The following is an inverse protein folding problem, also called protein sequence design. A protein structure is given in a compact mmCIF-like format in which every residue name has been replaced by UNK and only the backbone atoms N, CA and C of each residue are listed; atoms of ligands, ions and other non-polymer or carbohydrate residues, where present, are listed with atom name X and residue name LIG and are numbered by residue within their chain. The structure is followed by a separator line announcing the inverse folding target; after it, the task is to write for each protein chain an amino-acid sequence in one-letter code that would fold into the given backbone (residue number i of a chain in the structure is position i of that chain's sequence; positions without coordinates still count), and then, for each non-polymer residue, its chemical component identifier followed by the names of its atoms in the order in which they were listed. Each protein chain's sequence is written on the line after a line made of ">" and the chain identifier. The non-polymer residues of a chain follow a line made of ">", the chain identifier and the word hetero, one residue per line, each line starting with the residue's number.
data_IF_063429707680
#
_entry.id   IF_063429707680
#
_cell.length_a   1.000
_cell.length_b   1.000
_cell.length_c   1.000
_cell.angle_alpha   90.00
_cell.angle_beta   90.00
_cell.angle_gamma   90.00
#
_symmetry.space_group_name_H-M   'P 1'
#
loop_
_entity.id
_entity.type
_entity.pdbx_description
1 polymer ?
#
# COMPACT_ATOMS: atom_id res chain seq x y z
N UNK A 1 -12.01 13.20 -20.34
CA UNK A 1 -13.29 13.21 -21.03
C UNK A 1 -13.81 11.29 -20.70
N UNK A 2 -15.19 11.42 -19.94
CA UNK A 2 -15.55 10.55 -19.94
C UNK A 2 -17.28 10.87 -20.33
N UNK A 3 -17.34 10.12 -21.81
CA UNK A 3 -19.01 9.79 -22.09
C UNK A 3 -19.69 8.91 -20.90
N UNK A 4 -21.13 9.55 -20.96
CA UNK A 4 -21.86 8.20 -20.08
C UNK A 4 -23.26 8.08 -21.66
N UNK A 5 -23.11 6.75 -22.04
CA UNK A 5 -24.12 6.02 -23.06
C UNK A 5 -24.74 5.65 -22.34
N UNK A 6 -26.36 5.71 -22.50
CA UNK A 6 -27.07 5.41 -22.06
C UNK A 6 -28.20 4.54 -23.22
N UNK A 7 -28.67 3.53 -22.78
CA UNK A 7 -28.64 2.43 -24.24
C UNK A 7 -30.30 2.55 -23.96
N UNK A 8 -30.75 2.29 -25.66
CA UNK A 8 -31.57 2.93 -26.01
C UNK A 8 -32.49 4.43 -26.53
N UNK A 9 -31.97 5.02 -28.09
CA UNK A 9 -32.16 6.39 -28.42
C UNK A 9 -30.83 7.43 -27.80
N UNK A 10 -29.99 7.54 -28.84
CA UNK A 10 -28.50 8.29 -29.18
C UNK A 10 -28.94 9.69 -29.01
N UNK A 11 -29.15 10.36 -27.75
CA UNK A 11 -28.66 11.68 -27.44
C UNK A 11 -27.37 11.76 -26.48
N UNK A 12 -26.70 12.47 -27.42
CA UNK A 12 -24.96 12.03 -26.81
C UNK A 12 -24.80 13.92 -25.76
N UNK A 13 -25.65 13.46 -24.58
CA UNK A 13 -24.84 14.45 -23.96
C UNK A 13 -23.83 15.06 -23.27
N UNK A 14 -23.00 16.09 -23.72
CA UNK A 14 -21.42 16.49 -22.71
C UNK A 14 -21.30 17.09 -22.24
N UNK A 15 -21.46 15.72 -20.38
CA UNK A 15 -21.29 16.30 -19.39
C UNK A 15 -19.36 16.61 -18.99
N UNK A 16 -19.24 18.06 -19.42
CA UNK A 16 -18.45 18.45 -18.54
C UNK A 16 -18.43 19.12 -17.11
N UNK A 17 -17.80 18.21 -16.06
CA UNK A 17 -18.92 18.08 -14.41
C UNK A 17 -19.16 19.50 -14.44
N UNK A 18 -20.88 19.61 -14.25
CA UNK A 18 -21.38 19.97 -13.43
C UNK A 18 -22.19 18.96 -12.12
N UNK A 19 -21.72 19.66 -10.62
CA UNK A 19 -22.44 18.73 -9.85
C UNK A 19 -23.69 19.12 -9.69
N UNK A 20 -24.82 18.01 -10.19
CA UNK A 20 -26.32 18.17 -9.49
C UNK A 20 -26.56 17.25 -8.37
N UNK A 21 -27.26 18.13 -7.64
CA UNK A 21 -27.67 17.97 -5.83
C UNK A 21 -28.81 16.95 -6.16
N UNK A 22 -29.91 17.04 -7.08
CA UNK A 22 -30.79 16.45 -7.43
C UNK A 22 -31.43 16.58 -8.83
N UNK A 23 -32.53 15.55 -8.98
CA UNK A 23 -33.00 15.57 -10.57
C UNK A 23 -33.40 16.49 -10.99
N UNK A 24 -33.55 17.63 -9.99
CA UNK A 24 -33.87 19.16 -10.66
C UNK A 24 -33.00 20.43 -11.46
N UNK A 25 -32.05 19.86 -10.24
CA UNK A 25 -30.93 20.57 -10.31
C UNK A 25 -30.12 19.79 -11.53
N UNK A 26 -30.17 18.71 -11.74
CA UNK A 26 -29.50 17.95 -12.82
C UNK A 26 -30.45 18.53 -14.28
N UNK A 27 -31.58 18.91 -14.40
CA UNK A 27 -32.21 19.00 -15.10
C UNK A 27 -31.98 20.62 -15.75
N UNK A 28 -32.12 21.84 -14.60
CA UNK A 28 -31.65 23.39 -14.94
C UNK A 28 -30.54 23.09 -15.60
N UNK A 29 -29.20 22.55 -15.23
CA UNK A 29 -27.81 22.39 -15.71
C UNK A 29 -28.15 21.89 -17.10
N UNK A 30 -28.99 21.01 -17.55
CA UNK A 30 -28.83 20.33 -18.39
C UNK A 30 -29.39 21.44 -19.28
N UNK A 31 -30.57 22.35 -18.84
CA UNK A 31 -31.38 23.31 -19.68
C UNK A 31 -30.56 24.62 -19.86
N UNK A 32 -29.52 24.77 -19.13
CA UNK A 32 -28.61 25.90 -19.41
C UNK A 32 -27.46 25.53 -20.09
N UNK A 33 -26.96 24.71 -20.78
CA UNK A 33 -25.58 24.19 -21.29
C UNK A 33 -26.43 23.91 -22.82
N UNK A 34 -28.15 23.70 -23.25
CA UNK A 34 -28.53 22.94 -24.86
C UNK A 34 -29.04 24.37 -25.32
N UNK A 35 -28.45 24.69 -26.53
CA UNK A 35 -29.42 25.64 -27.68
C UNK A 35 -31.06 25.72 -27.42
N UNK A 36 -30.76 26.76 -27.20
CA UNK A 36 -32.49 27.49 -27.02
C UNK A 36 -33.28 26.90 -28.03
N UNK A 37 -34.61 26.10 -27.98
CA UNK A 37 -35.41 25.42 -28.37
C UNK A 37 -34.82 23.86 -28.53
N UNK A 38 -34.38 23.26 -27.72
CA UNK A 38 -33.89 21.92 -27.32
C UNK A 38 -34.61 21.82 -26.60
N UNK A 39 -35.14 19.93 -27.22
CA UNK A 39 -35.67 19.00 -25.81
C UNK A 39 -35.21 18.74 -24.64
N UNK A 40 -35.66 19.24 -23.68
CA UNK A 40 -35.07 18.70 -22.22
C UNK A 40 -35.59 17.78 -21.72
N UNK A 41 -34.96 16.49 -21.33
CA UNK A 41 -35.84 15.58 -20.26
C UNK A 41 -36.10 15.96 -19.52
N UNK A 42 -37.78 15.57 -19.06
CA UNK A 42 -38.81 16.18 -18.20
C UNK A 42 -38.28 15.06 -16.68
N UNK A 43 -38.96 15.90 -15.56
CA UNK A 43 -38.40 15.01 -14.47
C UNK A 43 -38.84 13.64 -13.75
N UNK A 44 -39.55 13.42 -14.34
CA UNK A 44 -40.38 11.98 -14.18
C UNK A 44 -39.29 10.98 -14.93
N UNK A 45 -39.11 11.31 -16.39
CA UNK A 45 -38.29 10.57 -16.98
C UNK A 45 -36.76 10.51 -16.36
N UNK A 46 -36.05 11.86 -15.62
CA UNK A 46 -35.27 11.68 -15.32
C UNK A 46 -34.77 10.59 -13.91
N UNK A 47 -35.85 11.03 -13.47
CA UNK A 47 -36.01 10.01 -12.02
C UNK A 47 -36.44 8.62 -11.95
N UNK A 48 -36.97 8.24 -13.31
CA UNK A 48 -37.24 6.93 -13.81
C UNK A 48 -35.73 6.28 -14.32
N UNK A 49 -34.99 6.90 -14.68
CA UNK A 49 -33.25 6.15 -14.70
C UNK A 49 -32.93 6.04 -13.63
N UNK A 50 -32.78 6.48 -12.43
CA UNK A 50 -32.61 6.49 -11.10
C UNK A 50 -33.45 5.50 -10.06
N UNK A 51 -34.71 5.22 -10.46
CA UNK A 51 -35.15 4.18 -9.78
C UNK A 51 -34.72 2.73 -10.07
N UNK A 52 -35.22 2.10 -8.75
CA UNK A 52 -34.74 0.66 -8.65
C UNK A 52 -35.31 0.23 -9.82
N UNK A 53 -34.69 -1.16 -10.18
CA UNK A 53 -35.34 -1.96 -10.97
C UNK A 53 -36.21 -2.82 -10.09
N UNK A 54 -36.93 -2.80 -9.09
CA UNK A 54 -37.80 -3.43 -8.69
C UNK A 54 -38.52 -2.48 -7.90
N UNK A 55 -39.84 -1.95 -8.23
CA UNK A 55 -40.57 -0.97 -7.23
C UNK A 55 -41.26 -1.52 -6.22
N UNK A 56 -41.08 -2.87 -5.97
CA UNK A 56 -41.56 -2.96 -4.80
C UNK A 56 -40.51 -3.50 -3.33
N UNK A 57 -39.27 -2.83 -3.47
CA UNK A 57 -38.33 -2.93 -2.61
C UNK A 57 -38.75 -1.50 -1.82
N UNK A 58 -38.49 -1.47 -0.49
CA UNK A 58 -38.71 -0.26 0.52
C UNK A 58 -37.99 1.23 -0.09
N UNK A 59 -36.86 1.01 -0.57
CA UNK A 59 -35.66 2.16 -1.39
C UNK A 59 -36.35 2.97 -2.26
N UNK A 60 -37.74 1.57 -3.50
CA UNK A 60 -38.29 2.52 -4.19
C UNK A 60 -39.17 3.40 -3.91
N UNK A 61 -39.98 2.85 -3.16
CA UNK A 61 -41.33 3.56 -2.43
C UNK A 61 -40.67 4.97 -1.05
N UNK A 62 -39.38 4.94 -0.85
CA UNK A 62 -39.22 5.99 -0.09
C UNK A 62 -37.69 7.33 -0.99
N UNK A 63 -38.20 6.98 -2.58
CA UNK A 63 -37.04 7.72 -3.11
C UNK A 63 -37.53 8.79 -3.25
N UNK A 64 -36.58 10.00 -3.19
CA UNK A 64 -37.43 11.49 -2.66
C UNK A 64 -36.66 12.33 -4.09
N UNK A 65 -36.39 11.68 -5.30
CA UNK A 65 -35.39 12.53 -6.36
C UNK A 65 -34.27 13.33 -5.98
N UNK A 66 -33.63 12.75 -4.26
CA UNK A 66 -32.40 14.06 -4.24
C UNK A 66 -31.20 12.60 -4.14
N UNK A 67 -30.36 13.19 -4.48
CA UNK A 67 -29.19 12.76 -4.23
C UNK A 67 -28.85 12.56 -2.66
N UNK A 68 -28.59 11.33 -1.95
CA UNK A 68 -27.91 10.92 -0.88
C UNK A 68 -26.52 11.23 -0.49
N UNK A 69 -25.86 12.47 -0.97
CA UNK A 69 -24.56 12.91 -1.12
C UNK A 69 -24.00 13.81 -0.63
N UNK A 70 -22.75 13.69 0.16
CA UNK A 70 -22.12 14.87 0.80
C UNK A 70 -20.62 15.24 -0.06
N UNK A 71 -20.50 16.40 0.35
CA UNK A 71 -19.52 17.21 -0.30
C UNK A 71 -18.24 16.14 1.45
N UNK A 72 -17.33 15.24 0.74
CA UNK A 72 -16.32 14.83 2.61
C UNK A 72 -14.61 15.74 1.74
N UNK A 73 -14.35 15.67 2.70
CA UNK A 73 -12.90 16.43 2.77
C UNK A 73 -12.34 15.02 3.04
N UNK A 74 -11.23 14.46 2.64
CA UNK A 74 -10.47 13.01 2.91
C UNK A 74 -9.82 13.41 4.33
N UNK A 75 -10.74 12.54 5.86
CA UNK A 75 -9.97 12.71 6.86
C UNK A 75 -8.96 11.83 7.21
N UNK A 76 -7.74 12.02 7.83
CA UNK A 76 -6.62 11.31 7.93
C UNK A 76 -7.26 11.21 9.23
N UNK A 77 -6.98 9.80 9.91
CA UNK A 77 -7.04 9.21 11.09
C UNK A 77 -6.22 9.22 11.68
N UNK A 78 -6.05 10.75 12.66
CA UNK A 78 -4.81 10.60 13.48
C UNK A 78 -5.57 10.05 14.82
N UNK A 79 -5.01 9.04 14.89
CA UNK A 79 -5.68 7.90 16.34
C UNK A 79 -4.62 8.02 17.32
N UNK A 80 -4.64 8.47 17.93
CA UNK A 80 -3.10 8.32 19.19
C UNK A 80 -2.88 7.25 19.87
N UNK A 81 -4.37 6.79 19.66
CA UNK A 81 -4.52 5.05 20.37
C UNK A 81 -4.64 4.00 19.76
N UNK A 82 -4.45 2.94 19.46
CA UNK A 82 -4.97 1.87 18.89
C UNK A 82 -5.27 0.90 19.35
N UNK A 83 -6.56 0.29 19.62
CA UNK A 83 -6.64 -1.08 20.29
C UNK A 83 -5.26 -1.97 20.43
N UNK A 84 -4.79 -2.34 19.29
CA UNK A 84 -3.83 -3.14 19.30
C UNK A 84 -2.17 -2.73 19.19
N UNK A 85 -1.82 -1.41 19.90
CA UNK A 85 -1.13 -0.76 20.46
C UNK A 85 0.20 -1.91 21.19
N UNK A 86 -0.53 -2.09 22.14
CA UNK A 86 -0.22 -3.14 23.26
C UNK A 86 0.34 -4.18 22.53
N UNK A 87 -0.66 -4.90 21.59
CA UNK A 87 -0.25 -6.13 20.74
C UNK A 87 0.92 -5.59 20.03
N UNK A 88 1.13 -4.94 19.40
CA UNK A 88 1.94 -4.69 18.10
C UNK A 88 3.45 -4.16 19.15
N UNK A 89 3.36 -3.53 20.21
CA UNK A 89 4.20 -3.33 20.95
C UNK A 89 5.00 -4.19 21.19
N UNK A 90 4.45 -5.26 21.69
CA UNK A 90 4.70 -6.56 22.77
C UNK A 90 5.24 -7.54 21.39
N UNK A 91 5.14 -7.60 20.23
CA UNK A 91 5.06 -8.43 19.10
C UNK A 91 6.21 -8.02 18.57
N UNK A 92 6.34 -6.76 18.76
CA UNK A 92 8.03 -5.58 18.38
C UNK A 92 9.05 -6.22 18.79
N UNK A 93 8.80 -6.42 20.52
CA UNK A 93 9.78 -6.54 21.56
C UNK A 93 10.17 -7.75 21.51
N UNK A 94 9.25 -8.71 21.18
CA UNK A 94 9.70 -10.37 21.43
C UNK A 94 10.45 -10.57 19.68
N UNK A 95 10.34 -10.10 18.68
CA UNK A 95 11.11 -9.78 17.58
C UNK A 95 12.73 -9.04 17.86
N UNK A 96 12.61 -7.85 18.90
CA UNK A 96 14.04 -7.97 18.70
C UNK A 96 14.76 -8.67 19.58
N UNK A 97 14.10 -9.28 20.74
CA UNK A 97 14.80 -10.46 21.50
C UNK A 97 15.15 -11.89 20.68
N UNK A 98 14.41 -12.00 19.86
CA UNK A 98 14.46 -13.15 18.74
C UNK A 98 15.79 -12.82 17.88
N UNK A 99 15.71 -11.56 17.32
CA UNK A 99 16.91 -11.54 16.45
C UNK A 99 18.07 -11.06 17.62
N UNK A 100 18.56 -10.90 18.68
CA UNK A 100 19.66 -10.70 19.90
C UNK A 100 19.58 -12.23 19.94
N UNK A 101 18.83 -13.37 20.18
CA UNK A 101 19.14 -14.84 20.69
C UNK A 101 19.77 -15.02 19.46
N UNK A 102 19.41 -14.83 17.94
CA UNK A 102 19.70 -15.85 16.66
C UNK A 102 20.60 -15.13 16.46
N UNK A 103 21.26 -13.55 16.93
CA UNK A 103 21.93 -13.15 16.03
C UNK A 103 22.70 -12.97 14.76
N UNK A 104 23.84 -13.53 14.23
CA UNK A 104 24.06 -13.53 12.63
C UNK A 104 22.62 -14.26 11.59
N UNK A 105 21.82 -15.20 11.94
CA UNK A 105 21.04 -16.09 11.63
C UNK A 105 19.60 -15.75 11.49
N UNK A 106 19.43 -14.36 11.94
CA UNK A 106 18.30 -13.39 11.60
C UNK A 106 18.34 -11.72 11.29
N UNK A 107 17.28 -12.03 10.57
CA UNK A 107 16.96 -10.39 9.90
C UNK A 107 15.47 -9.67 10.19
N UNK A 108 16.11 -8.69 11.14
CA UNK A 108 14.59 -8.27 11.47
C UNK A 108 14.33 -7.31 10.48
N UNK A 109 13.39 -6.73 9.37
CA UNK A 109 13.10 -5.97 8.66
C UNK A 109 12.00 -4.81 8.92
N UNK A 110 12.18 -3.75 9.17
CA UNK A 110 11.07 -3.06 9.45
C UNK A 110 11.27 -1.89 8.39
N UNK A 111 9.48 -1.74 7.88
CA UNK A 111 9.13 -1.21 6.24
C UNK A 111 8.54 -0.25 6.84
N UNK A 112 8.63 1.24 6.20
CA UNK A 112 7.78 1.98 6.25
C UNK A 112 5.99 1.67 5.09
N UNK A 113 6.24 1.17 4.15
CA UNK A 113 5.32 1.11 3.21
C UNK A 113 5.05 -0.27 2.85
N UNK A 114 4.13 -1.69 3.77
CA UNK A 114 3.58 -2.31 3.80
C UNK A 114 2.14 -2.55 3.45
N UNK A 115 1.70 -2.62 2.66
CA UNK A 115 0.34 -2.49 2.04
C UNK A 115 -1.01 -3.52 2.94
N UNK A 116 -0.68 -3.65 3.52
CA UNK A 116 -1.70 -4.81 4.56
C UNK A 116 -2.71 -3.69 5.37
N UNK A 117 -3.66 -3.22 4.75
CA UNK A 117 -4.99 -2.34 5.20
C UNK A 117 -5.46 -2.98 6.33
N UNK A 118 -5.73 -1.74 7.62
CA UNK A 118 -6.89 -2.75 8.66
C UNK A 118 -7.97 -2.95 7.76
N UNK A 119 -8.78 -4.40 8.38
CA UNK A 119 -9.97 -4.91 7.91
C UNK A 119 -10.96 -3.96 7.91
N UNK A 120 -11.76 -2.81 6.93
CA UNK A 120 -12.37 -2.03 6.91
C UNK A 120 -12.19 -0.89 6.52
N UNK A 121 -10.92 -0.64 6.71
CA UNK A 121 -10.52 0.74 6.16
C UNK A 121 -9.01 0.58 4.61
N UNK A 122 -9.34 1.55 3.91
CA UNK A 122 -8.89 1.66 2.40
C UNK A 122 -7.41 1.63 2.92
N UNK A 123 -6.21 1.29 2.81
CA UNK A 123 -5.22 2.15 2.51
C UNK A 123 -4.77 2.89 1.98
N UNK A 124 -5.44 3.23 0.83
CA UNK A 124 -5.73 4.79 0.08
C UNK A 124 -6.96 5.02 -0.92
N UNK A 125 -7.49 5.90 -0.69
CA UNK A 125 -9.42 6.59 -1.26
C UNK A 125 -8.67 6.97 -2.60
N UNK A 126 -6.93 7.03 -3.64
CA UNK A 126 -7.26 7.48 -4.73
C UNK A 126 -7.55 8.95 -4.53
N UNK A 127 -8.51 9.49 -3.61
CA UNK A 127 -8.59 11.04 -3.65
C UNK A 127 -7.59 11.54 -3.32
N UNK A 128 -7.72 13.36 -3.58
CA UNK A 128 -7.11 14.13 -2.81
C UNK A 128 -7.29 14.60 -1.64
N UNK A 129 -6.08 14.92 -1.01
CA UNK A 129 -6.51 15.12 0.21
C UNK A 129 -7.47 16.55 0.97
N UNK A 130 -6.87 17.98 -0.51
CA UNK A 130 -7.35 18.99 -0.64
C UNK A 130 -8.61 18.84 -1.64
N UNK A 131 -8.83 18.10 -2.44
CA UNK A 131 -10.27 18.31 -3.18
C UNK A 131 -11.46 17.40 -2.23
N UNK A 132 -12.57 18.31 -1.95
CA UNK A 132 -13.57 18.01 -1.75
C UNK A 132 -14.27 17.28 -2.76
N UNK A 133 -14.76 15.88 -2.09
CA UNK A 133 -15.06 14.33 -3.08
C UNK A 133 -16.46 14.11 -2.56
N UNK A 134 -17.59 14.04 -3.62
CA UNK A 134 -18.78 13.50 -3.01
C UNK A 134 -18.79 12.12 -2.58
N UNK A 135 -19.62 11.96 -1.16
CA UNK A 135 -19.71 10.56 -1.20
C UNK A 135 -21.49 10.56 -1.10
N UNK A 136 -21.61 9.23 -0.90
CA UNK A 136 -22.82 9.22 -0.14
C UNK A 136 -22.75 9.49 1.70
N UNK A 137 -24.42 9.82 1.84
CA UNK A 137 -24.71 10.29 3.22
C UNK A 137 -24.57 9.13 3.72
N UNK A 138 -23.68 9.17 4.81
CA UNK A 138 -23.49 7.75 5.84
C UNK A 138 -22.20 7.70 5.92
N UNK A 139 -21.72 7.24 4.67
CA UNK A 139 -20.11 6.69 4.21
C UNK A 139 -19.20 8.06 4.73
N UNK A 140 -17.98 7.41 5.04
CA UNK A 140 -16.78 7.82 5.42
C UNK A 140 -15.76 7.84 4.66
N UNK A 141 -15.15 9.04 4.16
CA UNK A 141 -13.81 9.08 2.94
C UNK A 141 -12.99 9.69 4.09
N UNK A 142 -12.07 7.97 4.49
CA UNK A 142 -11.22 7.93 5.19
C UNK A 142 -9.89 6.99 4.56
N UNK A 143 -8.95 7.02 4.69
CA UNK A 143 -7.64 6.75 3.96
C UNK A 143 -6.69 6.14 5.39
N UNK A 144 -6.02 5.95 5.54
CA UNK A 144 -4.64 5.09 6.36
C UNK A 144 -4.03 6.74 5.65
N UNK A 145 -2.60 6.53 6.67
CA UNK A 145 -1.42 8.15 6.25
C UNK A 145 -1.06 8.15 4.80
N UNK A 146 -1.49 7.52 3.81
CA UNK A 146 -0.61 7.48 2.30
C UNK A 146 -1.31 8.64 2.09
N UNK A 147 -0.87 9.73 1.38
CA UNK A 147 -1.27 11.55 0.78
C UNK A 147 -0.64 10.70 -0.58
N UNK A 148 -1.56 10.95 -1.63
CA UNK A 148 -0.80 10.60 -2.94
C UNK A 148 -0.16 12.26 -3.39
N UNK A 149 0.98 12.46 -3.93
CA UNK A 149 0.76 13.20 -4.20
C UNK A 149 1.70 13.38 -5.45
N UNK A 150 1.07 14.66 -6.63
CA UNK A 150 1.56 14.26 -8.10
C UNK A 150 2.78 14.80 -8.20
N UNK A 151 3.62 14.85 -7.97
CA UNK A 151 5.17 14.68 -8.10
C UNK A 151 5.48 15.23 -7.14
N UNK A 152 6.48 14.31 -5.97
CA UNK A 152 7.23 14.19 -5.50
C UNK A 152 8.23 13.10 -5.02
N UNK A 153 10.06 13.70 -4.79
CA UNK A 153 10.67 12.43 -4.31
C UNK A 153 10.19 11.43 -3.22
N UNK A 154 9.82 10.28 -3.27
CA UNK A 154 9.38 9.21 -2.28
C UNK A 154 10.45 8.59 -1.69
N UNK A 155 11.72 9.00 -0.72
CA UNK A 155 12.56 8.22 0.01
C UNK A 155 11.98 7.13 0.44
N UNK A 156 12.41 6.12 -0.16
CA UNK A 156 11.88 4.37 0.42
C UNK A 156 12.97 4.11 1.47
N UNK A 157 12.43 4.21 2.94
CA UNK A 157 13.08 3.89 3.65
C UNK A 157 13.12 2.62 4.13
N UNK A 158 14.20 1.69 4.67
CA UNK A 158 14.53 0.58 4.86
C UNK A 158 15.47 0.93 5.84
N UNK A 159 15.14 0.63 6.85
CA UNK A 159 15.34 -0.01 7.90
C UNK A 159 16.19 -1.66 8.57
N UNK A 160 17.42 -1.66 7.74
CA UNK A 160 17.21 -3.76 7.41
C UNK A 160 18.76 -3.40 8.80
N UNK A 161 18.64 -4.39 9.42
CA UNK A 161 19.33 -4.48 10.76
C UNK A 161 20.17 -5.73 9.93
N UNK A 162 21.31 -5.31 9.21
CA UNK A 162 21.97 -6.47 8.57
C UNK A 162 22.90 -6.98 10.10
N UNK A 163 22.73 -8.52 9.99
CA UNK A 163 23.59 -9.13 10.47
C UNK A 163 23.18 -10.56 8.81
N UNK A 164 24.63 -11.17 9.05
CA UNK A 164 24.75 -11.62 7.57
C UNK A 164 23.83 -12.73 7.48
N UNK A 165 23.52 -13.30 6.40
CA UNK A 165 23.18 -14.36 5.20
C UNK A 165 22.39 -15.78 6.46
N UNK A 166 21.07 -15.85 6.76
CA UNK A 166 20.06 -15.54 6.89
C UNK A 166 19.22 -16.85 6.90
N UNK A 167 19.22 -17.60 8.14
CA UNK A 167 18.38 -19.00 8.69
C UNK A 167 16.53 -18.69 8.81
N UNK A 168 16.41 -17.21 9.02
CA UNK A 168 15.12 -16.55 9.57
C UNK A 168 14.82 -15.41 9.15
N UNK A 169 13.96 -14.48 8.42
CA UNK A 169 13.24 -13.37 7.94
C UNK A 169 12.60 -12.90 8.71
N UNK A 170 11.97 -11.64 10.12
CA UNK A 170 11.06 -11.29 10.14
C UNK A 170 10.78 -9.73 9.86
N UNK A 171 9.68 -9.68 9.08
CA UNK A 171 9.09 -8.13 9.16
C UNK A 171 7.97 -8.44 10.08
N UNK A 172 8.18 -6.70 10.70
CA UNK A 172 6.49 -6.16 11.53
C UNK A 172 6.02 -4.95 11.20
N UNK A 173 5.24 -4.86 11.77
CA UNK A 173 4.37 -3.51 11.81
C UNK A 173 4.20 -2.80 12.41
N UNK A 174 3.79 -1.51 13.00
CA UNK A 174 3.47 -1.07 14.48
C UNK A 174 1.87 -1.32 13.55
N UNK A 175 0.88 -1.09 14.93
CA UNK A 175 -0.73 -0.50 14.78
C UNK A 175 -0.65 0.51 13.86
N UNK A 176 -1.89 0.45 13.13
CA UNK A 176 -2.07 1.99 12.46
C UNK A 176 -2.01 3.08 13.25
N UNK A 177 -1.13 4.32 12.54
CA UNK A 177 -1.43 5.50 13.31
C UNK A 177 -0.23 5.55 14.67
N UNK A 178 0.13 3.93 14.91
CA UNK A 178 1.56 4.74 15.42
C UNK A 178 3.13 4.30 14.92
N UNK A 179 3.06 4.68 14.21
CA UNK A 179 4.17 5.04 12.39
C UNK A 179 5.50 5.93 13.57
N UNK A 180 4.98 6.42 14.47
CA UNK A 180 5.82 6.94 15.10
C UNK A 180 6.79 5.80 16.23
N UNK A 181 6.71 4.80 16.68
CA UNK A 181 7.20 3.69 16.92
C UNK A 181 7.23 2.81 15.84
N UNK A 182 7.53 2.89 14.66
CA UNK A 182 8.02 2.45 13.51
C UNK A 182 9.49 2.65 13.68
N UNK A 183 10.69 1.93 13.48
CA UNK A 183 11.56 2.17 13.59
C UNK A 183 12.27 2.72 12.04
N UNK A 184 11.66 2.60 11.12
CA UNK A 184 11.50 2.76 9.70
C UNK A 184 11.48 4.58 9.47
N UNK A 185 10.40 4.86 10.05
CA UNK A 185 9.85 6.08 10.16
C UNK A 185 10.81 7.03 11.10
N UNK A 186 11.12 6.62 12.24
CA UNK A 186 11.95 7.50 12.98
C UNK A 186 12.97 7.73 12.26
N UNK A 187 14.06 7.03 11.18
CA UNK A 187 14.50 7.65 9.83
C UNK A 187 14.29 8.55 8.80
N UNK A 188 13.29 8.73 8.90
CA UNK A 188 12.29 9.77 8.02
C UNK A 188 12.58 11.18 8.84
N UNK A 189 12.79 11.58 9.93
CA UNK A 189 12.89 12.64 10.34
C UNK A 189 13.89 12.70 10.34
N UNK A 190 15.37 12.10 10.33
CA UNK A 190 16.97 12.24 9.97
C UNK A 190 16.92 12.84 8.94
N UNK A 191 16.49 11.95 7.88
CA UNK A 191 15.94 12.62 6.31
C UNK A 191 15.54 13.71 6.07
N UNK A 192 14.53 14.15 6.13
CA UNK A 192 13.73 15.33 6.73
C UNK A 192 15.08 16.70 7.02
N UNK A 193 15.27 16.14 8.35
CA UNK A 193 16.76 17.14 9.00
C UNK A 193 17.66 17.50 7.64
N UNK A 194 18.36 16.71 7.05
CA UNK A 194 18.97 16.12 5.82
C UNK A 194 18.60 17.31 4.75
N UNK A 195 17.19 17.82 4.93
CA UNK A 195 16.32 18.05 3.50
C UNK A 195 16.10 19.54 3.86
N UNK A 196 16.37 19.70 5.05
CA UNK A 196 15.88 21.26 5.86
C UNK A 196 17.03 22.51 5.41
N UNK A 197 16.09 23.42 5.08
CA UNK A 197 16.79 24.38 3.80
C UNK A 197 17.17 24.23 2.35
N UNK A 198 16.16 22.99 2.01
CA UNK A 198 17.02 22.73 0.71
C UNK A 198 15.33 22.98 -0.40
N UNK A 199 15.86 23.10 -1.38
CA UNK A 199 14.78 23.36 -2.46
C UNK A 199 15.25 22.97 -3.84
N UNK A 200 15.00 22.10 -4.28
CA UNK A 200 15.20 20.54 -5.03
C UNK A 200 14.18 20.97 -6.67
N UNK A 201 15.18 21.46 -7.59
CA UNK A 201 14.88 21.35 -8.56
C UNK A 201 15.56 20.42 -9.80
N UNK A 202 15.20 20.02 -10.80
CA UNK A 202 16.05 19.12 -11.15
C UNK A 202 16.50 19.86 -12.81
N UNK A 203 17.25 19.94 -13.43
CA UNK A 203 18.06 20.24 -14.21
C UNK A 203 16.68 20.67 -15.62
N UNK A 204 16.67 21.88 -16.68
CA UNK A 204 16.03 21.65 -17.46
C UNK A 204 16.02 21.09 -18.83
N UNK A 205 15.57 19.89 -19.29
CA UNK A 205 15.75 19.61 -20.34
C UNK A 205 15.46 20.19 -21.67
N UNK A 206 15.75 19.71 -22.77
CA UNK A 206 15.54 20.28 -24.45
C UNK A 206 14.07 20.88 -24.52
N UNK A 207 13.79 22.26 -24.80
CA UNK A 207 12.80 22.73 -24.71
C UNK A 207 11.19 21.61 -25.45
N UNK A 208 11.73 20.67 -26.20
CA UNK A 208 10.72 19.86 -27.65
C UNK A 208 10.66 19.05 -26.36
N UNK A 209 11.71 18.00 -25.12
CA UNK A 209 11.21 17.00 -24.49
C UNK A 209 10.48 17.72 -23.40
N UNK A 210 11.04 19.13 -22.88
CA UNK A 210 10.14 19.49 -21.97
C UNK A 210 8.52 19.52 -22.29
N UNK A 211 8.26 20.10 -23.57
CA UNK A 211 7.11 20.05 -23.91
C UNK A 211 6.25 18.55 -24.27
N UNK A 212 6.98 17.60 -24.59
CA UNK A 212 6.27 16.31 -24.62
C UNK A 212 6.17 15.60 -23.05
N UNK A 213 6.79 15.83 -22.48
CA UNK A 213 6.37 15.48 -21.05
C UNK A 213 5.80 16.28 -20.25
N UNK A 214 5.12 17.86 -20.13
CA UNK A 214 4.16 18.42 -19.71
C UNK A 214 3.10 17.72 -19.78
N UNK A 215 2.11 17.16 -20.58
CA UNK A 215 1.16 16.39 -20.82
C UNK A 215 1.02 14.98 -19.73
N UNK A 216 2.45 14.76 -19.16
CA UNK A 216 2.12 13.51 -18.47
C UNK A 216 2.55 13.63 -17.10
N UNK A 217 1.20 13.56 -16.77
CA UNK A 217 0.70 14.36 -14.87
C UNK A 217 0.85 13.19 -14.07
N UNK A 218 1.21 11.95 -14.18
CA UNK A 218 1.62 10.98 -13.25
C UNK A 218 2.71 10.44 -13.37
N UNK A 219 3.43 9.87 -12.37
CA UNK A 219 4.83 8.84 -12.71
C UNK A 219 4.46 7.44 -14.01
N UNK A 220 3.39 7.31 -13.82
CA UNK A 220 2.58 6.11 -14.33
C UNK A 220 3.33 6.63 -16.06
N UNK A 221 1.76 7.69 -16.28
CA UNK A 221 2.45 8.05 -17.84
C UNK A 221 3.82 8.64 -18.04
N UNK A 222 4.40 9.13 -17.02
CA UNK A 222 5.64 9.56 -17.22
C UNK A 222 6.92 8.23 -17.81
N UNK A 223 6.68 6.77 -17.19
CA UNK A 223 7.32 5.79 -17.39
C UNK A 223 6.42 5.37 -19.18
N UNK A 224 5.72 5.19 -19.02
CA UNK A 224 4.60 5.07 -19.60
C UNK A 224 5.60 5.32 -21.65
N UNK A 225 5.68 7.22 -21.48
CA UNK A 225 6.09 8.14 -22.15
C UNK A 225 7.40 7.77 -22.57
N UNK A 226 8.37 7.62 -21.46
CA UNK A 226 9.63 6.96 -21.40
C UNK A 226 9.77 5.40 -21.98
N UNK A 227 9.13 4.56 -22.05
CA UNK A 227 9.25 3.39 -22.76
C UNK A 227 8.99 3.28 -23.80
N UNK A 228 8.04 4.36 -24.34
CA UNK A 228 7.66 4.53 -25.75
C UNK A 228 9.08 5.37 -26.27
N UNK A 229 9.57 6.03 -25.68
CA UNK A 229 10.67 7.31 -25.92
C UNK A 229 12.08 7.29 -25.36
N UNK A 230 12.63 6.52 -25.99
CA UNK A 230 14.00 6.17 -25.23
C UNK A 230 15.17 7.86 -24.78
N UNK A 231 14.72 8.84 -26.12
CA UNK A 231 15.15 10.40 -25.37
C UNK A 231 14.60 11.29 -24.74
N UNK A 232 13.23 10.71 -24.23
CA UNK A 232 12.59 10.86 -22.87
C UNK A 232 13.29 10.80 -21.59
N UNK A 233 13.58 9.19 -21.50
CA UNK A 233 14.06 8.46 -20.97
C UNK A 233 15.34 9.31 -20.21
N UNK A 234 16.36 9.14 -21.27
CA UNK A 234 17.66 9.32 -21.21
C UNK A 234 17.44 11.06 -20.36
N UNK A 235 17.30 11.84 -21.44
CA UNK A 235 16.65 13.43 -20.90
C UNK A 235 16.40 13.70 -19.15
N UNK A 236 15.44 12.50 -18.80
CA UNK A 236 15.25 12.49 -17.42
C UNK A 236 15.89 12.13 -16.66
N UNK A 237 17.18 11.23 -16.85
CA UNK A 237 18.00 10.49 -16.06
C UNK A 237 18.84 11.56 -15.92
N UNK A 238 19.25 12.38 -16.79
CA UNK A 238 20.47 13.18 -16.89
C UNK A 238 19.82 14.77 -16.45
N UNK A 239 18.64 15.36 -16.67
CA UNK A 239 18.00 16.33 -15.80
C UNK A 239 17.57 15.89 -14.22
N UNK A 240 17.94 14.74 -14.21
CA UNK A 240 18.04 14.46 -12.56
C UNK A 240 19.12 14.34 -11.38
N UNK A 241 20.09 13.38 -12.09
CA UNK A 241 21.47 13.31 -11.63
C UNK A 241 22.15 14.45 -10.98
N UNK A 242 21.99 15.72 -11.26
CA UNK A 242 22.86 16.71 -10.05
C UNK A 242 21.93 16.62 -8.87
N UNK A 243 20.65 16.48 -9.12
CA UNK A 243 19.54 16.62 -7.47
C UNK A 243 19.77 15.46 -6.96
N UNK A 244 20.16 13.91 -7.85
CA UNK A 244 20.19 13.25 -7.08
C UNK A 244 21.27 12.89 -6.44
N UNK A 245 22.45 13.58 -6.83
CA UNK A 245 23.63 13.32 -6.44
C UNK A 245 23.83 14.30 -4.88
N UNK A 246 22.91 15.45 -5.53
CA UNK A 246 22.92 16.56 -3.93
C UNK A 246 22.27 15.91 -2.96
N UNK A 247 21.17 15.43 -3.01
CA UNK A 247 20.33 14.36 -1.89
C UNK A 247 21.43 13.29 -1.80
N UNK A 248 22.51 12.52 -2.11
CA UNK A 248 23.17 11.33 -1.72
C UNK A 248 24.11 12.43 -1.08
N UNK A 249 24.81 13.26 -1.22
CA UNK A 249 25.40 14.06 -0.52
C UNK A 249 24.70 14.49 0.79
N UNK A 250 24.10 14.93 0.75
CA UNK A 250 23.33 15.58 1.90
C UNK A 250 23.17 14.13 2.83
N UNK A 251 22.48 13.29 2.49
CA UNK A 251 22.47 12.35 3.13
C UNK A 251 23.51 11.41 3.90
N UNK A 252 24.50 10.98 2.98
CA UNK A 252 25.66 10.52 3.86
C UNK A 252 26.33 10.94 4.61
N UNK A 253 25.64 12.66 5.28
CA UNK A 253 26.02 13.27 6.20
C UNK A 253 25.78 13.17 7.23
N UNK A 254 23.95 12.54 7.40
CA UNK A 254 23.54 12.14 8.45
C UNK A 254 24.17 11.09 9.22
N UNK A 255 24.09 11.06 10.63
CA UNK A 255 23.99 9.89 11.50
C UNK A 255 23.11 9.55 12.56
N UNK A 256 22.73 7.91 12.23
CA UNK A 256 21.83 8.02 13.55
C UNK A 256 22.19 7.18 14.64
N UNK A 257 22.13 7.94 15.69
CA UNK A 257 23.13 7.19 16.86
C UNK A 257 24.43 7.05 16.90
N UNK A 258 25.00 8.15 15.66
CA UNK A 258 26.46 8.01 15.64
C UNK A 258 27.08 7.22 14.66
N UNK A 259 25.87 6.20 14.06
CA UNK A 259 26.06 5.77 12.70
C UNK A 259 25.87 5.73 11.57
N UNK A 260 26.90 6.26 10.86
CA UNK A 260 26.24 6.94 9.23
C UNK A 260 25.88 6.18 8.69
N UNK A 261 24.21 7.17 7.92
CA UNK A 261 22.93 6.69 7.21
C UNK A 261 23.82 6.42 5.88
N UNK A 262 23.93 4.88 5.54
CA UNK A 262 24.66 4.45 4.15
C UNK A 262 22.91 4.60 2.76
N UNK A 263 24.33 5.19 1.88
CA UNK A 263 23.17 5.41 0.90
C UNK A 263 23.71 4.74 -0.40
N UNK A 264 22.34 4.07 -0.94
CA UNK A 264 22.53 3.27 -2.17
C UNK A 264 22.48 4.10 -3.86
N UNK A 265 23.19 3.56 -4.28
CA UNK A 265 22.72 3.46 -5.73
C UNK A 265 21.20 2.67 -6.18
N UNK A 266 20.40 3.20 -7.01
CA UNK A 266 19.18 2.63 -7.64
C UNK A 266 19.63 1.09 -8.01
N UNK A 267 19.08 0.18 -8.24
CA UNK A 267 19.03 -0.60 -8.70
C UNK A 267 18.77 -0.86 -10.28
N UNK A 268 20.26 -1.66 -10.84
CA UNK A 268 20.23 -1.83 -12.37
C UNK A 268 19.13 -2.52 -12.63
N UNK A 269 18.85 -2.28 -14.51
CA UNK A 269 18.14 -3.16 -14.89
C UNK A 269 18.87 -4.69 -15.07
N UNK A 270 20.15 -4.52 -15.33
CA UNK A 270 20.32 -6.22 -14.66
C UNK A 270 20.36 -6.84 -13.49
N UNK A 271 20.43 -6.26 -12.34
CA UNK A 271 20.74 -6.26 -11.10
C UNK A 271 19.04 -7.18 -10.84
N UNK A 272 17.54 -6.32 -11.14
CA UNK A 272 16.51 -6.27 -11.53
C UNK A 272 16.12 -7.85 -11.84
N UNK A 273 16.89 -7.81 -13.66
CA UNK A 273 16.67 -9.18 -14.08
C UNK A 273 17.54 -10.31 -13.12
N UNK A 274 18.63 -10.08 -13.01
CA UNK A 274 19.13 -11.03 -12.16
C UNK A 274 18.63 -11.64 -10.67
N UNK A 275 17.63 -10.49 -10.10
CA UNK A 275 16.50 -11.05 -8.87
C UNK A 275 15.05 -11.70 -9.67
N UNK A 276 14.99 -11.28 -10.89
CA UNK A 276 13.77 -12.35 -11.67
C UNK A 276 13.97 -13.51 -11.34
N UNK A 277 15.41 -13.91 -12.54
CA UNK A 277 16.03 -15.00 -12.47
C UNK A 277 15.95 -15.86 -11.17
N UNK A 278 15.94 -15.23 -10.06
CA UNK A 278 16.38 -15.87 -8.96
C UNK A 278 14.90 -16.16 -8.68
N UNK A 279 13.57 -16.29 -8.98
CA UNK A 279 12.54 -15.68 -9.07
C UNK A 279 11.92 -17.32 -10.07
N UNK A 280 12.62 -17.33 -11.09
CA UNK A 280 12.60 -18.77 -12.24
C UNK A 280 13.10 -19.87 -11.12
N UNK A 281 13.58 -19.99 -10.17
CA UNK A 281 13.94 -21.20 -9.24
C UNK A 281 12.66 -21.62 -8.67
N UNK A 282 11.44 -21.04 -8.73
CA UNK A 282 9.92 -21.17 -8.51
C UNK A 282 9.04 -21.87 -9.78
N UNK A 283 9.50 -21.29 -10.97
CA UNK A 283 8.51 -21.97 -12.24
C UNK A 283 9.09 -23.50 -12.29
N UNK A 284 7.69 -23.76 -12.95
CA UNK A 284 7.28 -24.77 -13.13
C UNK A 284 7.93 -25.05 -14.43
N UNK A 285 8.68 -26.54 -15.08
CA UNK A 285 9.09 -26.34 -16.24
C UNK A 285 7.95 -25.88 -17.33
N UNK A 286 6.84 -25.54 -17.45
CA UNK A 286 5.96 -25.66 -18.57
C UNK A 286 5.02 -24.60 -18.31
N UNK A 287 5.44 -23.34 -17.48
CA UNK A 287 5.27 -22.24 -17.06
C UNK A 287 6.13 -20.63 -17.37
N UNK A 288 5.55 -20.20 -18.72
CA UNK A 288 6.04 -19.12 -19.52
C UNK A 288 5.78 -17.50 -18.69
N UNK A 289 4.94 -17.72 -17.82
CA UNK A 289 4.32 -16.26 -17.46
C UNK A 289 5.43 -16.35 -16.06
N UNK A 290 5.70 -14.39 -16.00
CA UNK A 290 6.61 -14.19 -14.87
C UNK A 290 5.91 -14.33 -13.16
N UNK A 291 6.63 -14.59 -12.81
CA UNK A 291 6.34 -14.75 -11.40
C UNK A 291 5.48 -13.77 -10.65
N UNK A 292 6.16 -12.89 -11.11
CA UNK A 292 5.71 -11.10 -10.36
C UNK A 292 4.21 -10.93 -11.39
N UNK A 293 3.69 -11.21 -12.23
CA UNK A 293 2.47 -10.88 -13.06
C UNK A 293 1.65 -11.83 -12.68
N UNK A 294 1.56 -12.87 -11.59
CA UNK A 294 0.89 -14.06 -11.46
C UNK A 294 0.20 -13.51 -9.97
N UNK A 295 -1.45 -13.99 -10.44
CA UNK A 295 -2.17 -13.85 -9.44
C UNK A 295 -2.01 -14.46 -8.42
N UNK A 296 -1.55 -14.43 -7.13
CA UNK A 296 -1.78 -15.85 -6.14
C UNK A 296 -2.44 -16.90 -6.36
N UNK A 297 -3.42 -16.98 -6.92
CA UNK A 297 -4.40 -18.60 -7.73
C UNK A 297 -4.28 -18.82 -8.18
N UNK A 298 -3.18 -18.56 -9.24
CA UNK A 298 -2.44 -18.95 -10.64
C UNK A 298 -0.99 -18.97 -10.08
N UNK A 299 -0.37 -18.55 -8.74
CA UNK A 299 1.09 -18.64 -8.33
C UNK A 299 1.41 -20.46 -8.65
N UNK A 300 2.87 -20.75 -9.19
CA UNK A 300 3.55 -22.01 -9.72
C UNK A 300 3.60 -22.86 -8.51
N UNK A 301 3.96 -24.26 -8.60
CA UNK A 301 3.21 -24.99 -7.12
C UNK A 301 4.66 -25.09 -6.73
N UNK A 302 5.73 -24.91 -6.94
CA UNK A 302 6.62 -24.98 -6.20
C UNK A 302 6.98 -23.67 -5.12
N UNK A 303 5.77 -22.37 -5.63
CA UNK A 303 6.16 -21.19 -5.08
C UNK A 303 4.95 -21.29 -3.62
N UNK A 304 3.69 -21.90 -4.19
CA UNK A 304 2.49 -21.80 -3.06
C UNK A 304 3.42 -23.12 -2.29
N UNK A 305 3.94 -23.94 -2.37
CA UNK A 305 4.69 -25.32 -1.17
C UNK A 305 5.42 -24.20 -0.65
N UNK A 306 6.38 -23.18 -1.28
CA UNK A 306 7.52 -22.56 -0.52
C UNK A 306 7.00 -21.48 0.64
N UNK A 307 5.52 -20.90 -0.05
CA UNK A 307 4.52 -20.23 0.89
C UNK A 307 4.04 -20.71 2.12
N UNK A 308 3.75 -22.04 2.00
CA UNK A 308 3.00 -22.73 2.78
C UNK A 308 4.04 -23.42 3.93
N UNK A 309 4.96 -23.63 3.26
CA UNK A 309 6.38 -23.98 4.51
C UNK A 309 6.90 -23.14 5.54
N UNK A 310 7.55 -22.41 4.34
CA UNK A 310 8.62 -21.16 4.77
C UNK A 310 7.73 -19.99 5.56
N UNK A 311 7.09 -19.41 4.86
CA UNK A 311 6.49 -18.28 5.69
C UNK A 311 4.73 -18.57 6.38
N UNK A 312 4.69 -17.53 7.08
CA UNK A 312 3.92 -17.35 8.15
C UNK A 312 3.39 -15.95 8.09
N UNK A 313 2.07 -15.72 7.17
CA UNK A 313 1.53 -14.02 7.87
C UNK A 313 0.50 -14.23 8.95
N UNK A 314 0.63 -13.11 9.74
CA UNK A 314 -0.07 -12.84 10.87
C UNK A 314 -0.52 -11.47 10.63
N UNK A 315 -1.41 -11.10 11.31
CA UNK A 315 -1.41 -9.69 11.62
C UNK A 315 -0.50 -8.35 11.06
N UNK A 316 -0.02 -8.36 12.14
CA UNK A 316 1.29 -7.41 12.21
C UNK A 316 2.52 -8.05 11.97
N UNK A 317 2.89 -9.28 11.35
CA UNK A 317 4.63 -9.50 11.43
C UNK A 317 4.00 -10.43 9.97
N UNK A 318 5.15 -10.98 9.11
CA UNK A 318 5.58 -11.59 7.70
C UNK A 318 6.89 -12.32 8.66
N UNK A 319 6.49 -13.95 8.73
CA UNK A 319 8.10 -14.49 8.91
C UNK A 319 8.21 -15.51 7.65
N UNK A 320 9.22 -15.67 7.27
CA UNK A 320 9.96 -16.26 6.49
C UNK A 320 11.03 -17.41 6.96
N UNK A 321 11.09 -18.60 7.36
CA UNK A 321 11.86 -19.31 8.36
C UNK A 321 12.53 -20.51 7.08
N UNK A 322 14.06 -21.04 6.94
CA UNK A 322 14.21 -22.25 6.74
C UNK A 322 13.93 -23.35 7.73
N UNK A 323 13.93 -24.74 6.68
CA UNK A 323 13.59 -25.81 7.94
C UNK A 323 14.81 -26.91 7.38
N UNK A 324 15.31 -28.02 8.15
CA UNK A 324 15.52 -29.10 8.54
C UNK A 324 15.84 -30.09 7.38
N UNK A 325 14.36 -30.27 6.50
CA UNK A 325 13.58 -31.58 6.16
C UNK A 325 14.34 -31.68 5.20
N UNK A 326 14.92 -33.28 4.94
CA UNK A 326 15.27 -33.81 3.99
C UNK A 326 14.67 -33.90 2.14
N UNK A 327 13.59 -33.15 2.59
CA UNK A 327 12.35 -33.30 1.09
C UNK A 327 12.25 -31.99 0.59
N UNK A 328 12.54 -31.51 1.78
CA UNK A 328 12.65 -29.49 1.35
C UNK A 328 13.79 -29.08 0.26
N UNK A 329 12.75 -28.58 -1.17
CA UNK A 329 14.14 -28.69 -2.64
C UNK A 329 14.61 -27.42 -2.01
N UNK A 330 14.01 -26.28 -1.80
CA UNK A 330 14.27 -24.94 -1.25
C UNK A 330 15.59 -25.19 0.12
N UNK A 331 15.35 -25.87 0.78
CA UNK A 331 16.27 -25.75 2.05
C UNK A 331 17.93 -26.38 1.48
N UNK A 332 17.47 -27.75 0.40
CA UNK A 332 18.44 -28.24 0.22
C UNK A 332 19.26 -27.42 -0.39
N UNK A 333 18.91 -26.19 -2.09
CA UNK A 333 19.49 -25.59 -2.65
C UNK A 333 20.42 -24.42 -1.54
N UNK A 334 19.55 -24.29 -0.58
CA UNK A 334 19.79 -22.91 0.63
C UNK A 334 19.59 -23.30 1.70
N UNK A 335 20.59 -24.27 2.56
CA UNK A 335 20.54 -24.56 3.64
C UNK A 335 20.17 -23.97 4.81
N UNK A 336 19.97 -24.37 5.75
CA UNK A 336 19.83 -23.55 6.82
C UNK A 336 21.53 -23.07 7.86
N UNK A 337 22.14 -22.27 8.32
CA UNK A 337 23.33 -21.61 8.74
C UNK A 337 23.10 -21.94 10.15
N UNK A 338 22.21 -22.05 10.60
CA UNK A 338 22.01 -22.45 12.02
C UNK A 338 22.43 -23.44 12.15
N UNK A 339 22.94 -23.62 13.59
CA UNK A 339 23.90 -25.38 13.74
C UNK A 339 22.34 -25.85 14.23
N UNK A 340 22.73 -27.09 14.57
CA UNK A 340 21.98 -28.51 13.75
C UNK A 340 21.01 -28.48 15.72
N UNK A 341 22.26 -27.87 16.48
CA UNK A 341 21.80 -28.29 18.02
C UNK A 341 20.79 -27.17 18.39
N UNK A 342 20.65 -26.42 17.55
CA UNK A 342 19.72 -24.76 17.93
C UNK A 342 18.53 -24.98 17.02
N UNK A 343 17.04 -25.57 17.81
CA UNK A 343 16.09 -25.29 17.01
C UNK A 343 15.56 -24.22 16.31
N UNK A 344 15.22 -23.90 15.41
CA UNK A 344 14.60 -22.44 14.41
C UNK A 344 13.05 -22.45 14.45
N UNK A 345 12.37 -21.91 16.16
CA UNK A 345 10.98 -22.08 16.11
C UNK A 345 10.56 -20.75 15.04
N UNK A 346 9.65 -20.71 14.76
CA UNK A 346 8.49 -19.29 14.82
C UNK A 346 8.80 -18.53 15.59
N UNK A 347 8.64 -17.50 15.25
CA UNK A 347 8.57 -15.94 16.48
C UNK A 347 7.02 -16.23 17.00
N UNK A 348 6.27 -16.75 17.88
CA UNK A 348 5.30 -16.59 18.79
C UNK A 348 4.08 -15.14 18.39
N UNK A 349 3.28 -15.04 18.13
CA UNK A 349 2.39 -13.80 18.35
C UNK A 349 2.34 -13.43 20.07
N UNK A 350 2.23 -12.18 20.22
CA UNK A 350 1.71 -11.89 22.03
C UNK A 350 0.46 -12.96 22.63
N UNK A 351 0.70 -13.40 23.42
CA UNK A 351 -0.30 -14.38 24.56
C UNK A 351 -0.57 -13.71 25.98
N UNK A 352 -1.74 -13.83 25.93
CA UNK A 352 -1.75 -13.09 27.85
C UNK A 352 -1.50 -14.25 28.29
N UNK A 353 -0.96 -14.39 29.47
CA UNK A 353 -0.95 -15.24 30.99
C UNK A 353 -2.34 -15.30 31.57
N UNK A 354 -2.37 -16.05 32.82
CA UNK A 354 -3.50 -16.24 33.46
C UNK A 354 -3.60 -14.89 34.14
N UNK A 355 -2.66 -13.86 34.53
CA UNK A 355 -2.72 -12.67 35.18
C UNK A 355 -2.85 -11.57 34.07
N UNK A 356 -3.23 -11.85 32.61
CA UNK A 356 -3.58 -10.91 31.85
C UNK A 356 -2.31 -9.66 31.04
N UNK A 357 -1.35 -10.03 31.67
CA UNK A 357 0.00 -9.61 31.27
C UNK A 357 0.34 -10.75 29.83
N UNK A 358 0.99 -9.66 28.88
CA UNK A 358 1.75 -10.77 27.37
C UNK A 358 2.87 -11.38 28.52
N UNK A 359 3.11 -12.58 27.81
CA UNK A 359 4.04 -13.61 28.57
C UNK A 359 5.28 -13.21 27.41
N UNK A 360 6.47 -13.48 28.30
CA UNK A 360 7.81 -13.47 27.75
C UNK A 360 7.56 -14.35 26.81
N UNK A 361 8.94 -14.12 25.30
CA UNK A 361 9.14 -14.48 24.40
C UNK A 361 9.88 -16.03 24.89
N UNK A 362 10.75 -16.20 26.15
CA UNK A 362 11.03 -17.98 26.66
C UNK A 362 9.94 -18.76 26.24
N UNK A 363 8.86 -18.38 27.21
CA UNK A 363 7.64 -19.18 27.51
C UNK A 363 6.81 -19.47 26.33
N UNK A 364 6.77 -18.78 25.34
CA UNK A 364 6.08 -18.96 24.15
C UNK A 364 7.08 -19.66 23.20
N UNK A 365 8.43 -19.64 22.96
CA UNK A 365 9.15 -20.15 21.99
C UNK A 365 9.09 -21.89 21.84
N UNK A 366 8.75 -22.32 21.26
CA UNK A 366 8.29 -23.03 20.59
C UNK A 366 6.26 -23.79 20.28
N UNK A 367 5.78 -22.74 21.20
CA UNK A 367 4.43 -23.07 21.21
C UNK A 367 3.97 -22.65 19.87
N UNK A 368 2.60 -23.10 19.59
CA UNK A 368 1.74 -22.67 18.38
C UNK A 368 0.84 -21.77 18.22
N UNK A 369 1.00 -20.24 19.15
CA UNK A 369 0.35 -19.43 19.32
C UNK A 369 -0.75 -18.93 18.05
N UNK A 370 -1.67 -18.58 18.24
CA UNK A 370 -2.14 -17.67 17.52
C UNK A 370 -2.68 -15.59 17.77
N UNK A 371 -3.36 -15.11 16.84
CA UNK A 371 -3.41 -13.72 16.95
C UNK A 371 -4.84 -13.42 17.87
N UNK A 372 -5.20 -14.84 19.02
CA UNK A 372 -6.21 -14.16 19.46
C UNK A 372 -6.34 -13.17 20.41
N UNK A 373 -5.18 -12.53 21.16
CA UNK A 373 -5.43 -11.44 21.59
C UNK A 373 -4.89 -9.99 21.32
N UNK A 374 -5.37 -10.14 19.80
CA UNK A 374 -5.35 -8.68 19.04
C UNK A 374 -6.74 -8.24 19.03
N UNK A 375 -6.98 -7.32 20.00
CA UNK A 375 -7.97 -6.91 20.11
C UNK A 375 -8.83 -6.51 18.68
N UNK A 376 -8.54 -6.02 17.69
CA UNK A 376 -8.67 -5.48 16.71
C UNK A 376 -9.17 -6.80 15.48
N UNK A 377 -8.92 -7.94 16.27
CA UNK A 377 -9.61 -9.13 15.50
C UNK A 377 -10.40 -9.89 16.14
N UNK A 378 -10.55 -9.46 17.27
CA UNK A 378 -12.11 -10.02 18.46
C UNK A 378 -13.15 -9.01 18.04
N UNK A 379 -12.74 -8.03 17.77
CA UNK A 379 -14.60 -6.97 18.09
C UNK A 379 -14.55 -7.10 16.11
N UNK A 380 -15.72 -7.81 16.00
CA UNK A 380 -16.49 -8.29 14.98
C UNK A 380 -17.24 -7.09 15.38
N UNK A 381 -16.85 -6.00 14.32
CA UNK A 381 -17.80 -4.89 13.94
C UNK A 381 -19.23 -5.29 13.06
N UNK A 382 -20.26 -4.96 14.01
CA UNK A 382 -21.75 -5.22 13.48
C UNK A 382 -21.57 -4.83 12.28
N UNK A 383 -21.90 -5.85 11.27
CA UNK A 383 -21.90 -5.23 9.76
C UNK A 383 -23.46 -4.65 9.60
N UNK A 384 -22.95 -3.21 9.28
CA UNK A 384 -24.48 -2.41 9.39
C UNK A 384 -24.65 -2.74 7.61
N UNK A 385 -26.02 -2.79 7.23
CA UNK A 385 -26.57 -2.98 6.12
C UNK A 385 -26.38 -1.60 5.14
N UNK A 386 -25.38 -0.86 5.20
CA UNK A 386 -24.69 0.19 4.75
C UNK A 386 -23.08 -0.46 3.93
N UNK A 387 -22.44 -1.47 4.85
CA UNK A 387 -21.33 -2.14 4.17
C UNK A 387 -21.14 -2.87 3.08
N UNK A 388 -22.61 -3.11 2.74
CA UNK A 388 -22.99 -4.02 1.03
C UNK A 388 -23.49 -3.15 -0.16
N UNK A 389 -22.91 -1.64 -0.27
CA UNK A 389 -23.32 -1.05 -1.32
C UNK A 389 -21.83 -0.56 -1.68
#
# INVERSE_FOLDING_TARGET
>A
MRYLLFKRGVTLIKCTLPLAISCQDLRETIAARLPAGSNIPSRSWLSLNFWPSNAFVRSAVCYTSRFKVKYAVQQRLTRAKHPDSSYAFNLHSMMKEMAVKLGTDCALVCLDDNSIGEPGSSTSTGVRAHNKSLIPKGAKLSALDHDFHIHGAVPSVLLDVKLSYLSVKMTARTAPFHSFNNPAERCTSLLNLGLQNVCLQRNSMEANIEYIVKPASTLKKLRDLSERQPNVKTALEESLKPTLSLLKHRFSKLKLHGRPVVVHDAVTLEEIMNISDVLDLFKDAEDSSSVIDTKEKNAPKKLKAFIDRHCRARQYSFQIKKCDAADCWYCTLNPKRLPADKPLHWLPGPTRGPDGTFQPLEDLLGTETIDRDCPGLSDKGTTTENDKF
#
